data_IF_631317690461
#
_entry.id   IF_631317690461
#
_cell.length_a   1.000
_cell.length_b   1.000
_cell.length_c   1.000
_cell.angle_alpha   90.00
_cell.angle_beta   90.00
_cell.angle_gamma   90.00
#
_symmetry.space_group_name_H-M   'P 1'
#
loop_
_entity.id
_entity.type
_entity.pdbx_description
1 polymer ?
#
# COMPACT_ATOMS: atom_id res chain seq x y z
N UNK A 1 -2.58 20.17 15.11
CA UNK A 1 -3.12 18.65 15.92
C UNK A 1 -1.72 18.11 16.39
N UNK A 2 -1.68 18.28 17.92
CA UNK A 2 -0.50 17.18 18.54
C UNK A 2 -0.75 15.82 18.51
N UNK A 3 0.39 15.03 18.52
CA UNK A 3 0.84 13.65 18.63
C UNK A 3 -0.02 13.69 19.24
N UNK A 4 -0.55 13.28 20.55
CA UNK A 4 -1.47 12.70 21.30
C UNK A 4 -2.93 12.83 20.97
N UNK A 5 -3.16 13.98 20.54
CA UNK A 5 -4.26 14.40 19.89
C UNK A 5 -4.61 13.42 18.14
N UNK A 6 -3.62 12.74 17.36
CA UNK A 6 -3.78 12.15 16.34
C UNK A 6 -3.77 10.37 17.04
N UNK A 7 -2.56 9.98 18.14
CA UNK A 7 -2.90 8.87 18.46
C UNK A 7 -4.36 8.42 18.99
N UNK A 8 -4.96 9.27 19.52
CA UNK A 8 -6.64 9.53 20.32
C UNK A 8 -7.56 9.25 18.80
N UNK A 9 -7.53 9.99 17.69
CA UNK A 9 -7.84 9.37 16.50
C UNK A 9 -8.21 8.24 16.52
N UNK A 10 -6.82 7.44 16.08
CA UNK A 10 -6.31 6.89 15.58
C UNK A 10 -6.54 5.26 16.36
N UNK A 11 -6.51 5.46 17.28
CA UNK A 11 -7.58 4.48 18.56
C UNK A 11 -8.62 4.28 18.60
N UNK A 12 -9.50 5.15 17.71
CA UNK A 12 -10.87 4.44 17.40
C UNK A 12 -11.23 4.36 16.05
N UNK A 13 -9.78 3.86 15.31
CA UNK A 13 -10.36 3.54 13.77
C UNK A 13 -9.85 1.88 14.12
N UNK A 14 -9.99 0.74 13.08
CA UNK A 14 -9.91 -0.80 13.62
C UNK A 14 -10.51 -1.28 11.72
N UNK A 15 -8.98 -2.03 11.67
CA UNK A 15 -9.50 -2.60 10.73
C UNK A 15 -8.62 -4.49 10.78
N UNK A 16 -9.32 -5.53 10.99
CA UNK A 16 -8.49 -6.71 11.27
C UNK A 16 -7.80 -6.34 12.39
N UNK A 17 -6.72 -7.46 12.86
CA UNK A 17 -5.69 -7.12 13.22
C UNK A 17 -4.71 -6.56 13.16
N UNK A 18 -4.65 -5.64 12.56
CA UNK A 18 -3.18 -4.57 12.02
C UNK A 18 -3.76 -3.29 12.71
N UNK A 19 -2.32 -3.02 12.94
CA UNK A 19 -1.59 -1.70 13.79
C UNK A 19 -1.53 -0.35 13.09
N UNK A 20 -2.66 0.40 13.63
CA UNK A 20 -1.98 1.94 13.25
C UNK A 20 -1.08 2.55 14.04
N UNK A 21 0.11 2.40 13.59
CA UNK A 21 1.20 3.26 14.30
C UNK A 21 1.68 3.96 13.85
N UNK A 22 1.99 5.23 14.82
CA UNK A 22 2.03 6.30 15.17
C UNK A 22 3.35 6.47 15.22
N UNK A 23 4.61 6.90 13.90
CA UNK A 23 6.18 6.98 14.37
C UNK A 23 6.03 8.58 13.87
N UNK A 24 7.71 8.75 14.24
CA UNK A 24 7.98 10.15 13.85
C UNK A 24 9.78 9.77 13.31
N UNK A 25 9.60 10.56 12.09
CA UNK A 25 10.66 10.77 11.60
C UNK A 25 11.46 12.52 11.24
N UNK A 26 12.15 12.38 11.77
CA UNK A 26 12.79 14.31 12.64
C UNK A 26 11.73 14.36 13.39
N UNK A 27 11.28 15.34 12.11
CA UNK A 27 9.96 16.44 13.18
C UNK A 27 8.60 15.77 12.64
N UNK A 28 8.64 15.22 11.59
CA UNK A 28 7.30 15.07 10.87
C UNK A 28 6.95 13.09 11.39
N UNK A 29 5.60 13.41 12.05
CA UNK A 29 4.61 12.24 12.45
C UNK A 29 4.29 11.78 11.01
N UNK A 30 3.96 10.29 10.97
CA UNK A 30 4.07 9.77 10.42
C UNK A 30 2.57 8.23 10.45
N UNK A 31 2.20 8.19 9.75
CA UNK A 31 1.00 6.99 10.10
C UNK A 31 1.89 5.44 9.14
N UNK A 32 1.96 4.08 9.84
CA UNK A 32 1.72 2.86 8.99
C UNK A 32 1.28 2.34 9.71
N UNK A 33 0.58 0.93 8.74
CA UNK A 33 0.19 0.21 8.95
C UNK A 33 1.47 -0.76 9.31
N UNK A 34 1.17 -1.78 10.57
CA UNK A 34 2.34 -2.75 10.62
C UNK A 34 0.91 -4.16 10.91
N UNK A 35 1.56 -5.17 10.92
CA UNK A 35 0.89 -6.15 10.64
C UNK A 35 2.05 -7.70 11.11
N UNK A 36 1.82 -7.91 11.95
CA UNK A 36 2.69 -8.99 13.42
C UNK A 36 2.56 -10.77 12.58
N UNK A 37 1.17 -10.55 12.36
CA UNK A 37 0.63 -11.96 12.05
C UNK A 37 0.53 -12.17 10.70
N UNK A 38 1.59 -11.69 9.75
CA UNK A 38 1.23 -11.23 8.17
C UNK A 38 1.58 -12.90 7.81
N UNK A 39 1.82 -13.41 6.98
CA UNK A 39 2.17 -14.45 6.14
C UNK A 39 2.55 -14.37 4.87
N UNK A 40 3.89 -14.66 4.74
CA UNK A 40 4.70 -14.51 3.24
C UNK A 40 3.94 -15.21 2.09
N UNK A 41 3.73 -14.56 0.71
CA UNK A 41 2.93 -14.76 0.17
C UNK A 41 3.85 -16.22 -1.21
N UNK A 42 5.05 -15.95 -0.84
CA UNK A 42 6.27 -16.89 -1.55
C UNK A 42 6.34 -18.01 -0.73
N UNK A 43 6.64 -18.02 0.90
CA UNK A 43 7.53 -19.41 1.59
C UNK A 43 6.16 -19.73 2.57
N UNK A 44 5.20 -18.87 2.58
CA UNK A 44 3.63 -19.70 3.48
C UNK A 44 4.32 -19.35 4.99
N UNK A 45 5.41 -18.70 5.43
CA UNK A 45 6.17 -18.60 6.83
C UNK A 45 4.99 -17.34 7.64
N UNK A 46 4.98 -17.33 8.25
CA UNK A 46 4.46 -16.08 9.39
C UNK A 46 5.94 -15.20 9.61
N UNK A 47 5.43 -13.78 8.90
CA UNK A 47 6.73 -12.69 8.85
C UNK A 47 5.47 -11.51 9.34
N UNK A 48 5.89 -10.68 10.07
CA UNK A 48 6.07 -9.37 10.70
C UNK A 48 5.95 -8.37 9.09
N UNK A 49 5.41 -7.72 8.93
CA UNK A 49 5.24 -6.81 7.52
C UNK A 49 4.51 -5.23 8.12
N UNK A 50 5.40 -4.45 7.65
CA UNK A 50 4.66 -2.86 7.55
C UNK A 50 4.67 -2.57 6.29
N UNK A 51 3.02 -1.27 5.74
CA UNK A 51 3.73 -0.65 4.89
C UNK A 51 4.30 0.66 4.92
N UNK A 52 4.04 1.14 3.74
CA UNK A 52 5.05 2.59 3.73
C UNK A 52 4.51 3.51 4.89
N UNK A 53 5.35 4.53 5.05
CA UNK A 53 5.28 5.80 5.64
C UNK A 53 3.73 6.61 5.19
N UNK A 54 3.22 7.10 5.58
CA UNK A 54 2.30 8.34 5.39
C UNK A 54 2.77 9.52 6.06
N UNK A 55 2.91 10.58 5.15
CA UNK A 55 3.53 11.57 6.36
C UNK A 55 2.19 12.63 6.56
N UNK A 56 2.24 12.96 7.97
CA UNK A 56 1.18 13.77 8.45
C UNK A 56 1.68 15.15 8.31
N UNK A 57 0.77 16.06 7.98
CA UNK A 57 0.69 17.19 8.00
C UNK A 57 0.26 17.99 9.25
N UNK A 58 1.08 19.08 9.81
CA UNK A 58 0.86 19.25 11.40
C UNK A 58 -0.76 20.34 11.55
N UNK A 59 -1.54 20.56 10.16
CA UNK A 59 -2.02 20.92 10.05
C UNK A 59 -3.78 20.64 9.78
N UNK A 60 -3.52 18.96 9.61
CA UNK A 60 -4.29 18.06 9.09
C UNK A 60 -5.66 18.30 10.19
N UNK A 61 -6.93 18.12 9.86
CA UNK A 61 -8.13 17.75 10.37
C UNK A 61 -8.22 16.08 10.99
N UNK A 62 -9.24 16.32 11.97
CA UNK A 62 -9.46 14.87 12.52
C UNK A 62 -10.21 13.95 10.76
N UNK A 63 -10.71 14.76 10.00
CA UNK A 63 -11.10 13.89 8.84
C UNK A 63 -10.06 13.05 7.90
N UNK A 64 -9.25 14.35 7.63
CA UNK A 64 -7.95 13.95 6.99
C UNK A 64 -7.04 12.56 7.63
N UNK A 65 -7.00 12.80 9.03
CA UNK A 65 -5.89 11.10 9.84
C UNK A 65 -6.92 10.03 9.37
N UNK A 66 -8.49 10.04 9.65
CA UNK A 66 -9.01 9.11 9.22
C UNK A 66 -9.37 8.37 8.33
N UNK A 67 -9.11 9.41 7.08
CA UNK A 67 -8.91 9.26 5.66
C UNK A 67 -7.72 8.52 5.34
N UNK A 68 -6.64 9.24 5.47
CA UNK A 68 -5.14 8.55 5.71
C UNK A 68 -5.01 7.45 6.05
N UNK A 69 -5.42 7.14 7.14
CA UNK A 69 -5.74 5.51 7.85
C UNK A 69 -6.52 4.29 7.03
N UNK A 70 -7.42 5.44 6.61
CA UNK A 70 -8.11 4.25 5.24
C UNK A 70 -7.17 4.41 3.93
N UNK A 71 -6.63 5.70 3.48
CA UNK A 71 -5.67 5.06 2.41
C UNK A 71 -4.74 3.93 3.03
N UNK A 72 -4.03 4.37 4.00
CA UNK A 72 -2.96 3.11 4.38
C UNK A 72 -3.40 1.85 4.34
N UNK A 73 -4.69 1.22 4.60
CA UNK A 73 -5.17 -0.07 4.75
C UNK A 73 -5.48 -0.20 2.74
N UNK A 74 -6.46 1.17 2.44
CA UNK A 74 -6.30 0.59 1.24
C UNK A 74 -5.37 -0.13 -0.07
N UNK A 75 -4.10 0.62 0.64
CA UNK A 75 -3.08 0.38 0.06
C UNK A 75 -2.53 -0.60 0.27
N UNK A 76 -2.34 -1.03 1.62
CA UNK A 76 -1.72 -2.59 1.91
C UNK A 76 -2.45 -3.37 1.65
N UNK A 77 -4.15 -3.44 1.40
CA UNK A 77 -5.10 -4.42 0.98
C UNK A 77 -4.43 -5.31 -0.41
N UNK A 78 -4.37 -3.86 -0.88
CA UNK A 78 -4.07 -3.66 -2.56
C UNK A 78 -2.51 -4.89 -2.81
N UNK A 79 -1.97 -3.91 -2.21
CA UNK A 79 -0.19 -4.90 -1.79
C UNK A 79 -0.72 -6.34 -2.00
N UNK A 80 -1.26 -6.85 -0.71
CA UNK A 80 -1.92 -7.88 -0.34
C UNK A 80 -2.48 -9.03 -1.33
N UNK A 81 -3.32 -8.14 -2.38
CA UNK A 81 -4.66 -9.07 -3.20
C UNK A 81 -3.15 -9.13 -4.54
N UNK A 82 -2.34 -8.28 -4.80
CA UNK A 82 -1.62 -8.05 -5.95
C UNK A 82 -0.54 -9.61 -6.14
N UNK A 83 -0.33 -9.34 -4.56
CA UNK A 83 0.93 -10.39 -4.64
C UNK A 83 0.26 -12.05 -4.92
N UNK A 84 -1.06 -12.14 -4.16
CA UNK A 84 -1.82 -13.32 -3.99
C UNK A 84 -2.20 -13.85 -5.64
N UNK A 85 -2.67 -12.62 -6.35
CA UNK A 85 -2.90 -12.62 -7.46
C UNK A 85 -2.39 -13.58 -8.87
N UNK A 86 -2.41 -14.58 -9.17
CA UNK A 86 -1.73 -15.15 -10.35
C UNK A 86 -2.75 -15.55 -11.57
N UNK A 87 -1.54 -15.09 -12.69
CA UNK A 87 -2.05 -15.20 -14.08
C UNK A 87 -1.05 -16.68 -14.36
N UNK A 88 -1.33 -17.59 -14.46
CA UNK A 88 -0.24 -18.82 -15.46
C UNK A 88 0.30 -19.36 -14.03
N UNK A 89 -0.02 -19.36 -13.04
CA UNK A 89 0.84 -19.77 -12.10
C UNK A 89 1.93 -18.96 -10.97
N UNK A 90 1.67 -17.57 -11.74
CA UNK A 90 3.03 -16.83 -11.32
C UNK A 90 2.55 -14.85 -11.36
N UNK A 91 2.62 -14.17 -10.47
CA UNK A 91 1.77 -12.70 -10.23
C UNK A 91 2.60 -11.97 -11.10
N UNK A 92 1.15 -11.50 -11.76
CA UNK A 92 1.59 -10.56 -12.68
C UNK A 92 0.95 -8.73 -12.09
N UNK A 93 1.26 -8.67 -11.26
CA UNK A 93 0.77 -7.41 -10.33
C UNK A 93 1.78 -6.71 -9.37
N UNK A 94 2.64 -7.77 -9.35
CA UNK A 94 3.74 -7.82 -8.33
C UNK A 94 3.93 -6.15 -8.07
N UNK A 95 3.64 -5.46 -6.90
CA UNK A 95 4.14 -4.14 -6.53
C UNK A 95 5.39 -3.87 -6.77
N UNK A 96 6.19 -5.24 -6.25
CA UNK A 96 7.87 -5.39 -6.83
C UNK A 96 8.72 -5.19 -7.69
N UNK A 97 7.71 -5.09 -9.32
CA UNK A 97 8.03 -5.50 -10.07
C UNK A 97 9.12 -3.71 -10.21
N UNK A 98 10.13 -4.28 -11.24
CA UNK A 98 11.60 -3.09 -11.19
C UNK A 98 10.68 -2.52 -12.25
N UNK A 99 10.56 -1.08 -11.83
CA UNK A 99 10.57 0.01 -13.14
C UNK A 99 10.56 0.42 -13.95
N UNK A 100 11.95 0.02 -14.70
CA UNK A 100 12.86 -0.08 -15.43
C UNK A 100 12.24 -1.00 -16.47
N UNK A 101 12.18 -2.26 -15.94
CA UNK A 101 11.93 -3.30 -16.72
C UNK A 101 10.36 -3.05 -17.27
N UNK A 102 9.84 -2.62 -16.34
CA UNK A 102 8.39 -2.41 -17.13
C UNK A 102 8.25 -1.15 -18.13
N UNK A 103 9.24 -0.12 -17.88
CA UNK A 103 9.54 0.94 -19.03
C UNK A 103 9.63 -0.09 -20.32
N UNK A 104 10.92 -0.87 -20.55
CA UNK A 104 11.28 -1.08 -21.45
C UNK A 104 10.24 -2.24 -22.05
N UNK A 105 9.60 -3.29 -20.96
CA UNK A 105 8.13 -3.96 -21.80
C UNK A 105 6.88 -2.98 -22.78
N UNK A 106 7.22 -1.66 -21.67
CA UNK A 106 6.24 -0.76 -22.72
C UNK A 106 6.53 -0.07 -23.96
N UNK A 107 7.62 0.00 -24.08
CA UNK A 107 8.52 0.16 -25.70
C UNK A 107 8.22 -0.62 -26.22
N UNK A 108 7.60 -1.84 -26.07
CA UNK A 108 7.79 -3.33 -27.36
C UNK A 108 6.79 -3.03 -28.28
N UNK A 109 6.25 -3.53 -29.26
CA UNK A 109 5.23 -2.98 -30.02
C UNK A 109 3.59 -3.66 -29.58
N UNK A 110 4.49 -4.57 -29.20
CA UNK A 110 2.97 -6.14 -28.77
C UNK A 110 2.53 -6.24 -27.30
N UNK A 111 2.70 -5.44 -26.71
CA UNK A 111 3.17 -5.20 -25.43
C UNK A 111 1.52 -5.20 -24.82
N UNK A 112 0.65 -4.80 -26.00
CA UNK A 112 -0.73 -4.14 -25.21
C UNK A 112 -1.39 -5.31 -25.32
N UNK A 113 -2.27 -5.83 -25.06
CA UNK A 113 -3.80 -6.84 -25.21
C UNK A 113 -5.11 -6.09 -24.95
N UNK A 114 -5.66 -5.23 -25.46
CA UNK A 114 -6.75 -4.55 -25.95
C UNK A 114 -7.70 -4.77 -26.62
N UNK A 115 -9.21 -3.89 -26.39
CA UNK A 115 -9.68 -4.26 -27.18
C UNK A 115 -9.88 -3.50 -28.27
N UNK A 116 -10.27 -4.02 -29.40
CA UNK A 116 -10.41 -3.09 -31.07
C UNK A 116 -10.98 -1.60 -30.80
N UNK A 117 -10.51 -0.92 -31.45
CA UNK A 117 -10.69 0.68 -30.98
C UNK A 117 -10.36 0.98 -30.13
N UNK A 118 -9.17 0.67 -29.25
CA UNK A 118 -8.65 1.26 -27.85
C UNK A 118 -7.87 2.59 -28.49
N UNK A 119 -7.72 3.58 -27.65
CA UNK A 119 -6.94 4.74 -28.05
C UNK A 119 -5.33 4.45 -27.47
N UNK A 120 -4.85 3.80 -26.61
CA UNK A 120 -3.70 3.17 -26.11
C UNK A 120 -2.42 2.79 -27.32
N UNK A 121 -3.42 2.41 -28.40
CA UNK A 121 -2.69 1.73 -29.27
C UNK A 121 -2.08 2.60 -30.57
N UNK A 122 -1.31 3.02 -30.09
CA UNK A 122 -0.22 3.88 -31.61
C UNK A 122 0.86 4.37 -31.10
#
# INVERSE_FOLDING_TARGET
MTKDEIQGILALVAFEDWTFFLGQDGERLYLQIRVDSGIDNVTGERIAWSGRKWMLSPFMCKNEIVETAWKAIQTAVMHETREKFKYRGRTIFDPHFDPDKLWELRGQPDCLDERPGSQFGT
#
